data_IF_232099225602
#
_entry.id   IF_232099225602
#
_cell.length_a   1.000
_cell.length_b   1.000
_cell.length_c   1.000
_cell.angle_alpha   90.00
_cell.angle_beta   90.00
_cell.angle_gamma   90.00
#
_symmetry.space_group_name_H-M   'P 1'
#
loop_
_entity.id
_entity.type
_entity.pdbx_description
1 polymer ?
#
# COMPACT_ATOMS: atom_id res chain seq x y z
N UNK A 1 8.28 -20.31 2.05
CA UNK A 1 6.92 -19.92 0.88
C UNK A 1 5.49 -20.85 1.16
N UNK A 2 6.16 -21.77 1.31
CA UNK A 2 5.43 -23.69 1.36
C UNK A 2 4.51 -24.00 2.84
N UNK A 3 5.27 -22.77 4.00
CA UNK A 3 5.19 -23.04 4.90
C UNK A 3 6.05 -24.28 6.00
N UNK A 4 7.06 -24.97 5.11
CA UNK A 4 8.26 -25.66 5.95
C UNK A 4 9.21 -24.74 6.69
N UNK A 5 9.06 -24.88 7.96
CA UNK A 5 10.02 -24.65 9.03
C UNK A 5 9.00 -23.47 9.89
N UNK A 6 7.78 -22.93 9.44
CA UNK A 6 7.39 -22.76 10.31
C UNK A 6 6.47 -23.15 11.72
N UNK A 7 5.93 -24.71 11.47
CA UNK A 7 6.03 -24.90 13.06
C UNK A 7 7.12 -25.10 13.86
N UNK A 8 8.52 -25.37 13.49
CA UNK A 8 9.27 -25.31 14.25
C UNK A 8 9.95 -23.94 14.85
N UNK A 9 9.82 -23.02 14.03
CA UNK A 9 10.08 -21.81 14.40
C UNK A 9 9.48 -21.05 15.75
N UNK A 10 8.14 -21.02 15.49
CA UNK A 10 7.31 -20.58 16.73
C UNK A 10 7.25 -21.29 18.40
N UNK A 11 7.84 -22.75 18.46
CA UNK A 11 8.36 -23.01 19.76
C UNK A 11 10.07 -22.38 20.11
N UNK A 12 10.91 -22.40 19.11
CA UNK A 12 12.08 -22.03 19.19
C UNK A 12 11.98 -20.21 19.40
N UNK A 13 11.00 -19.07 19.00
CA UNK A 13 11.07 -18.03 19.52
C UNK A 13 10.44 -17.78 21.06
N UNK A 14 9.85 -18.62 21.36
CA UNK A 14 8.64 -18.88 22.79
C UNK A 14 10.06 -18.53 23.70
N UNK A 15 10.93 -19.78 23.28
CA UNK A 15 11.95 -19.68 24.22
C UNK A 15 12.77 -17.90 24.96
N UNK A 16 12.74 -17.25 23.90
CA UNK A 16 13.17 -15.78 24.17
C UNK A 16 12.24 -14.81 24.61
N UNK A 17 10.97 -15.20 24.38
CA UNK A 17 9.55 -14.28 25.40
C UNK A 17 9.71 -13.87 26.64
N UNK A 18 9.65 -12.80 26.90
CA UNK A 18 9.00 -12.31 28.14
C UNK A 18 7.57 -12.18 28.84
N UNK A 19 7.50 -13.22 29.97
CA UNK A 19 5.54 -12.91 30.12
C UNK A 19 5.50 -11.27 30.23
N UNK A 20 4.31 -11.55 29.87
CA UNK A 20 3.54 -9.98 29.16
C UNK A 20 2.00 -10.45 29.20
N UNK A 21 1.23 -9.37 29.34
CA UNK A 21 -0.50 -9.26 28.81
C UNK A 21 -0.80 -9.76 27.68
N UNK A 22 -1.78 -10.26 27.08
CA UNK A 22 -2.30 -9.96 25.95
C UNK A 22 -2.32 -8.37 25.35
N UNK A 23 -1.33 -7.72 24.66
CA UNK A 23 -1.20 -6.39 24.55
C UNK A 23 -2.70 -5.81 23.18
N UNK A 24 -2.64 -6.75 22.34
CA UNK A 24 -3.69 -6.20 21.26
C UNK A 24 -4.80 -7.38 21.56
N UNK A 25 -6.06 -7.41 20.79
CA UNK A 25 -7.29 -8.23 21.04
C UNK A 25 -7.15 -9.44 20.07
N UNK A 26 -7.72 -10.39 20.07
CA UNK A 26 -7.96 -11.79 19.93
C UNK A 26 -8.12 -11.61 18.52
N UNK A 27 -9.13 -10.92 17.47
CA UNK A 27 -9.39 -10.41 16.60
C UNK A 27 -8.39 -9.25 15.32
N UNK A 28 -7.42 -8.34 15.95
CA UNK A 28 -6.56 -7.74 15.55
C UNK A 28 -5.35 -8.35 14.84
N UNK A 29 -6.32 -8.08 13.23
CA UNK A 29 -5.34 -8.52 12.44
C UNK A 29 -3.94 -7.80 12.42
N UNK A 30 -3.92 -6.35 11.85
CA UNK A 30 -3.36 -5.37 12.33
C UNK A 30 -3.17 -4.42 13.10
N UNK A 31 -2.57 -3.44 13.55
CA UNK A 31 -2.69 -2.06 13.66
C UNK A 31 -2.34 -1.31 13.05
N UNK A 32 -2.28 -1.44 11.54
CA UNK A 32 -2.09 -0.26 10.66
C UNK A 32 -3.61 0.46 9.55
N UNK A 33 -3.98 1.11 9.86
CA UNK A 33 -5.49 1.55 9.63
C UNK A 33 -5.49 1.34 7.77
N UNK A 34 -6.97 0.73 7.57
CA UNK A 34 -6.95 0.30 6.52
C UNK A 34 -6.80 0.93 4.99
N UNK A 35 -6.46 2.43 5.20
CA UNK A 35 -5.67 3.29 4.55
C UNK A 35 -4.71 3.44 4.06
N UNK A 36 -4.02 2.61 4.75
CA UNK A 36 -2.48 2.23 4.77
C UNK A 36 -1.99 1.00 3.99
N UNK A 37 -2.93 0.34 3.87
CA UNK A 37 -3.14 -1.20 3.63
C UNK A 37 -3.24 -1.02 2.16
N UNK A 38 -4.09 -0.13 1.82
CA UNK A 38 -4.45 0.25 0.37
C UNK A 38 -3.79 0.83 -0.53
N UNK A 39 -2.77 1.84 0.33
CA UNK A 39 -1.41 2.37 0.17
C UNK A 39 -0.51 1.34 -0.31
N UNK A 40 -0.11 0.65 0.85
CA UNK A 40 0.63 -0.66 0.33
C UNK A 40 0.16 -1.63 -0.64
N UNK A 41 -0.90 -1.94 -1.23
CA UNK A 41 -1.55 -2.64 -1.98
C UNK A 41 -1.10 -2.24 -3.89
N UNK A 42 -1.56 -0.80 -3.30
CA UNK A 42 -1.09 -0.31 -4.59
C UNK A 42 0.03 -0.05 -5.29
N UNK A 43 0.95 -0.01 -4.17
CA UNK A 43 2.68 0.11 -3.74
C UNK A 43 2.83 -1.63 -4.40
N UNK A 44 2.41 -2.44 -3.82
CA UNK A 44 2.51 -3.73 -4.25
C UNK A 44 2.69 -3.93 -5.57
N UNK A 45 1.16 -3.44 -6.52
CA UNK A 45 1.02 -3.76 -7.56
C UNK A 45 2.46 -3.31 -8.56
N UNK A 46 2.82 -2.24 -8.41
CA UNK A 46 4.15 -1.19 -8.64
C UNK A 46 5.23 -1.74 -8.90
N UNK A 47 5.23 -2.30 -7.82
CA UNK A 47 6.15 -3.39 -7.66
C UNK A 47 6.59 -4.75 -8.43
N UNK A 48 5.11 -5.23 -8.50
CA UNK A 48 5.16 -6.27 -9.51
C UNK A 48 5.22 -6.02 -10.68
N UNK A 49 4.78 -5.19 -11.19
CA UNK A 49 4.44 -5.09 -12.86
C UNK A 49 5.67 -3.98 -13.14
N UNK A 50 6.07 -3.39 -12.50
CA UNK A 50 6.99 -2.33 -12.69
C UNK A 50 8.46 -2.91 -12.86
N UNK A 51 9.84 -2.07 -13.31
CA UNK A 51 10.89 -3.20 -13.55
C UNK A 51 11.98 -1.74 -13.34
N UNK A 52 13.07 -2.12 -12.98
CA UNK A 52 14.04 -1.50 -12.71
C UNK A 52 14.23 -0.96 -11.65
N UNK A 53 14.68 0.39 -11.84
CA UNK A 53 14.04 1.36 -10.38
C UNK A 53 13.21 1.73 -10.27
N UNK A 54 12.64 1.95 -10.90
CA UNK A 54 10.99 2.56 -10.71
C UNK A 54 10.39 2.80 -9.73
N UNK A 55 9.69 1.42 -9.26
CA UNK A 55 8.77 1.15 -8.32
C UNK A 55 9.48 1.02 -6.75
N UNK A 56 10.96 1.62 -6.74
CA UNK A 56 11.30 2.09 -5.65
C UNK A 56 11.39 3.36 -5.68
N UNK A 57 11.38 4.06 -5.95
CA UNK A 57 11.57 5.71 -6.01
C UNK A 57 10.27 6.40 -6.26
N UNK A 58 9.05 5.23 -5.63
CA UNK A 58 7.68 5.56 -5.40
C UNK A 58 6.92 5.75 -4.18
N UNK A 59 6.29 6.58 -3.54
CA UNK A 59 5.45 6.71 -2.44
C UNK A 59 3.97 6.23 -2.37
N UNK A 60 2.92 5.68 -2.26
CA UNK A 60 1.48 6.04 -2.45
C UNK A 60 0.82 5.98 -1.10
N UNK A 61 0.05 7.18 -1.41
CA UNK A 61 -0.71 7.85 -0.54
C UNK A 61 -2.46 7.56 -0.43
N UNK A 62 -3.08 7.55 0.21
CA UNK A 62 -4.53 6.95 -0.02
C UNK A 62 -5.25 8.90 0.55
N UNK A 63 -5.77 9.70 -0.28
CA UNK A 63 -5.87 11.45 -0.65
C UNK A 63 -7.43 11.08 0.17
N UNK A 64 -8.31 10.06 -0.39
CA UNK A 64 -10.03 10.34 0.10
C UNK A 64 -10.44 8.55 0.16
N UNK A 65 -10.92 8.33 1.34
CA UNK A 65 -11.66 6.74 1.48
C UNK A 65 -12.94 7.22 1.78
N UNK A 66 -14.18 7.31 1.21
CA UNK A 66 -15.22 7.11 1.48
C UNK A 66 -16.20 6.10 1.12
N UNK A 67 -16.81 5.64 1.92
CA UNK A 67 -18.00 5.08 2.08
C UNK A 67 -19.18 5.46 1.23
N UNK A 68 -19.80 4.98 0.28
CA UNK A 68 -21.02 5.93 -0.43
C UNK A 68 -22.31 5.30 0.22
N UNK A 69 -22.57 6.51 0.87
CA UNK A 69 -24.29 6.46 1.30
C UNK A 69 -25.34 5.01 0.41
N UNK A 70 -26.02 4.56 1.22
CA UNK A 70 -26.63 3.86 0.53
C UNK A 70 -26.46 2.40 -0.24
N UNK A 71 -25.03 2.30 -0.51
CA UNK A 71 -24.45 1.03 -1.19
C UNK A 71 -23.43 0.65 -0.50
N UNK A 72 -22.64 -0.95 -0.81
CA UNK A 72 -21.90 -1.49 -0.54
C UNK A 72 -20.39 -0.89 -1.32
N UNK A 73 -20.52 0.41 -1.42
CA UNK A 73 -19.34 0.52 -2.61
C UNK A 73 -18.30 1.64 -1.73
N UNK A 74 -16.55 1.63 -1.82
CA UNK A 74 -15.98 2.47 -1.31
C UNK A 74 -15.19 3.13 -2.43
N UNK A 75 -15.89 4.57 -2.82
CA UNK A 75 -14.78 5.18 -3.04
C UNK A 75 -13.61 5.98 -2.71
N UNK A 76 -12.61 5.26 -3.28
CA UNK A 76 -11.20 5.38 -2.72
C UNK A 76 -9.87 6.15 -4.03
N UNK A 77 -9.69 7.30 -3.52
CA UNK A 77 -8.55 8.08 -4.42
C UNK A 77 -7.32 7.95 -3.68
N UNK A 78 -6.34 7.68 -4.83
CA UNK A 78 -5.04 7.36 -4.02
C UNK A 78 -3.89 8.26 -4.93
N UNK A 79 -3.21 8.60 -4.86
CA UNK A 79 -1.94 9.33 -5.03
C UNK A 79 -0.82 8.43 -4.83
N UNK A 80 -0.04 8.39 -6.35
CA UNK A 80 1.45 7.65 -6.54
C UNK A 80 2.52 8.58 -7.12
N UNK A 81 3.27 9.30 -6.14
CA UNK A 81 4.38 10.05 -6.23
C UNK A 81 5.36 9.46 -6.08
N UNK A 82 6.18 9.97 -7.76
CA UNK A 82 7.50 9.85 -8.34
C UNK A 82 8.28 10.74 -8.18
N UNK A 83 9.80 11.20 -8.05
CA UNK A 83 10.68 12.26 -8.08
C UNK A 83 10.93 12.53 -9.97
N UNK A 84 10.42 11.48 -10.48
CA UNK A 84 11.40 12.14 -11.98
C UNK A 84 9.64 12.29 -13.07
N UNK A 85 9.93 13.22 -13.75
CA UNK A 85 8.41 13.37 -14.92
C UNK A 85 8.57 12.16 -15.50
N UNK A 86 9.87 11.62 -16.13
CA UNK A 86 10.29 10.26 -16.90
C UNK A 86 9.57 9.20 -16.40
N UNK A 87 9.33 8.69 -14.78
CA UNK A 87 9.04 7.73 -14.28
C UNK A 87 7.79 7.83 -13.78
N UNK A 88 7.11 9.31 -14.15
CA UNK A 88 5.57 9.75 -14.09
C UNK A 88 4.91 8.50 -15.70
N UNK A 89 5.99 8.87 -17.07
CA UNK A 89 5.57 8.55 -18.04
C UNK A 89 5.40 6.89 -18.03
N UNK A 90 6.34 6.48 -17.60
CA UNK A 90 6.51 4.86 -17.40
C UNK A 90 5.26 4.14 -16.46
N UNK A 91 5.07 4.97 -15.15
CA UNK A 91 4.40 4.57 -14.14
C UNK A 91 2.71 4.84 -14.96
N UNK A 92 2.29 5.56 -15.81
CA UNK A 92 0.99 5.98 -16.71
C UNK A 92 1.20 4.84 -17.90
N UNK A 93 2.02 4.39 -18.66
CA UNK A 93 2.35 3.69 -19.37
C UNK A 93 1.94 4.01 -20.65
N UNK A 94 1.96 3.49 -21.82
CA UNK A 94 1.30 4.06 -23.23
C UNK A 94 -0.18 4.33 -23.64
N UNK A 95 -1.00 4.94 -23.48
CA UNK A 95 -2.25 5.10 -22.75
C UNK A 95 -2.72 5.10 -21.90
N UNK A 96 -2.16 5.37 -20.86
CA UNK A 96 -2.78 4.94 -19.41
C UNK A 96 -2.52 3.19 -19.26
N UNK A 97 -2.00 2.60 -19.96
CA UNK A 97 -2.35 0.75 -19.72
C UNK A 97 -1.74 0.24 -18.75
N UNK A 98 -0.11 0.72 -17.83
CA UNK A 98 0.44 0.57 -16.85
C UNK A 98 -0.40 0.74 -15.77
N UNK A 99 -0.96 2.03 -15.56
CA UNK A 99 -1.46 2.74 -14.55
C UNK A 99 -2.78 1.81 -14.48
N UNK A 100 -3.42 1.46 -15.34
CA UNK A 100 -4.74 0.36 -15.87
C UNK A 100 -4.66 -1.00 -14.77
N UNK A 101 -3.35 -0.80 -15.62
CA UNK A 101 -3.33 -2.86 -14.50
C UNK A 101 -2.61 -3.11 -12.96
N UNK A 102 -1.87 -1.65 -12.96
CA UNK A 102 -1.65 -1.63 -11.31
C UNK A 102 -3.07 -1.61 -10.74
N UNK A 103 -3.91 -0.33 -10.81
CA UNK A 103 -5.21 -0.32 -10.22
C UNK A 103 -6.02 -1.36 -10.39
N UNK A 104 -6.26 -2.34 -11.44
CA UNK A 104 -7.23 -3.02 -11.46
C UNK A 104 -6.77 -4.13 -10.81
N UNK A 105 -5.75 -4.50 -10.57
CA UNK A 105 -4.77 -5.56 -9.98
C UNK A 105 -4.75 -5.21 -8.27
N UNK A 106 -4.57 -3.95 -7.73
CA UNK A 106 -5.18 -3.23 -6.40
C UNK A 106 -6.33 -3.44 -6.05
N UNK A 107 -7.56 -2.61 -6.43
CA UNK A 107 -8.75 -2.91 -6.86
C UNK A 107 -9.20 -4.38 -6.36
N UNK A 108 -8.99 -5.36 -7.08
CA UNK A 108 -9.52 -7.02 -6.69
C UNK A 108 -9.13 -6.85 -5.62
N UNK A 109 -7.58 -6.88 -4.68
CA UNK A 109 -6.89 -6.85 -3.52
C UNK A 109 -7.94 -5.94 -2.50
N UNK A 110 -8.12 -4.56 -2.50
CA UNK A 110 -8.55 -4.19 -1.94
C UNK A 110 -10.35 -4.35 -1.31
N UNK A 111 -10.69 -4.83 -2.55
CA UNK A 111 -12.42 -5.43 -1.99
C UNK A 111 -12.12 -6.65 -1.27
N UNK A 112 -11.43 -7.68 -1.53
CA UNK A 112 -11.18 -8.69 -0.49
C UNK A 112 -10.61 -8.06 0.74
N UNK A 113 -9.89 -7.52 0.33
CA UNK A 113 -9.43 -6.68 1.67
C UNK A 113 -10.74 -6.09 3.17
N UNK A 114 -11.36 -4.98 2.40
CA UNK A 114 -12.20 -4.33 2.77
C UNK A 114 -13.62 -5.00 2.81
N UNK A 115 -13.84 -6.28 2.34
CA UNK A 115 -14.89 -6.61 2.31
C UNK A 115 -16.23 -5.86 1.39
N UNK A 116 -15.44 -5.14 0.54
CA UNK A 116 -16.76 -4.08 0.27
C UNK A 116 -16.57 -3.96 -1.68
N UNK A 117 -17.26 -3.18 -3.10
CA UNK A 117 -16.81 -3.09 -3.73
C UNK A 117 -16.25 -1.51 -3.70
N UNK A 118 -15.16 -1.81 -4.64
CA UNK A 118 -14.26 -0.41 -4.63
C UNK A 118 -14.30 0.16 -5.87
N UNK A 119 -14.72 1.58 -5.66
CA UNK A 119 -13.77 2.47 -7.06
C UNK A 119 -12.58 3.07 -6.30
N UNK A 120 -11.63 2.26 -7.02
CA UNK A 120 -10.36 2.55 -7.02
C UNK A 120 -9.72 4.00 -7.86
N UNK A 121 -9.61 5.28 -7.75
CA UNK A 121 -8.84 5.95 -8.96
C UNK A 121 -7.60 6.28 -8.11
N UNK A 122 -6.20 6.03 -9.19
CA UNK A 122 -4.71 6.58 -9.14
C UNK A 122 -4.87 7.64 -10.18
N UNK A 123 -3.85 8.43 -8.97
CA UNK A 123 -3.41 9.58 -10.00
C UNK A 123 -1.55 9.67 -9.77
N UNK A 124 -0.83 10.02 -10.71
CA UNK A 124 1.23 10.27 -10.55
C UNK A 124 1.45 11.64 -10.79
N UNK A 125 2.10 11.83 -9.37
CA UNK A 125 2.55 13.44 -8.84
C UNK A 125 3.93 12.49 -9.15
N UNK A 126 4.36 14.04 -9.76
CA UNK A 126 5.94 14.14 -9.11
C UNK A 126 6.00 15.46 -8.14
N UNK A 127 6.89 14.48 -7.53
CA UNK A 127 7.62 15.28 -6.23
C UNK A 127 8.93 15.10 -6.19
N UNK A 128 9.55 16.16 -7.05
CA UNK A 128 11.47 16.24 -7.22
C UNK A 128 11.66 16.18 -5.42
N UNK A 129 12.62 15.00 -5.51
CA UNK A 129 13.38 15.31 -4.30
C UNK A 129 13.01 14.89 -2.95
N UNK A 130 11.73 14.28 -3.04
CA UNK A 130 10.73 13.46 -1.89
C UNK A 130 11.27 12.71 -0.96
N UNK A 131 12.04 11.92 -1.13
CA UNK A 131 13.08 11.53 -0.64
C UNK A 131 14.17 11.41 0.88
N UNK A 132 14.03 13.42 0.28
CA UNK A 132 15.34 13.70 0.67
C UNK A 132 14.16 15.26 1.71
N UNK A 133 13.54 15.05 1.86
CA UNK A 133 12.71 16.10 2.15
C UNK A 133 11.55 15.88 3.28
N UNK A 134 12.26 15.97 4.43
CA UNK A 134 11.82 15.67 5.96
C UNK A 134 10.29 15.89 5.96
N UNK A 135 9.96 17.00 5.41
CA UNK A 135 8.44 17.45 5.09
C UNK A 135 7.49 16.56 4.46
N UNK A 136 8.11 16.13 3.60
CA UNK A 136 7.23 15.30 2.51
C UNK A 136 7.23 14.11 2.92
N UNK A 137 8.74 13.32 3.73
CA UNK A 137 8.15 12.03 3.93
C UNK A 137 7.33 11.91 5.09
N UNK A 138 7.20 13.19 6.06
CA UNK A 138 5.89 13.23 6.90
C UNK A 138 4.50 13.27 6.53
N UNK A 139 4.69 14.01 5.48
CA UNK A 139 2.97 14.13 4.40
C UNK A 139 2.95 12.76 3.83
N UNK A 140 3.93 11.62 3.55
CA UNK A 140 3.69 10.69 2.74
C UNK A 140 3.66 9.22 3.47
N UNK A 141 3.58 9.78 5.18
CA UNK A 141 3.85 8.47 6.03
C UNK A 141 5.06 8.15 6.53
N UNK A 142 6.03 8.44 6.09
CA UNK A 142 7.66 8.18 6.48
C UNK A 142 8.29 8.86 7.78
N UNK A 143 7.15 9.64 8.59
CA UNK A 143 7.21 10.38 9.76
C UNK A 143 7.78 9.54 11.01
N UNK A 144 8.94 9.79 11.37
CA UNK A 144 9.70 8.91 12.69
C UNK A 144 8.87 9.01 13.43
N UNK A 145 8.99 7.80 14.19
CA UNK A 145 7.94 7.98 15.30
C UNK A 145 8.87 8.87 16.72
#
# INVERSE_FOLDING_TARGET
KDGTGCEELFPLLKQYANPGPHYFDDDAFTDMPEKELVAELVREKALLFMREEIPHGIAVTVESFKERPDSDLIDISVEICCERKSHKGMIIGKGGQMLKKIASAARMDCEELLGARVNLQCWVKVREDWRDNDRLLDNLGFAKP
#
